data_IF_818900254398
#
_entry.id   IF_818900254398
#
_cell.length_a   1.000
_cell.length_b   1.000
_cell.length_c   1.000
_cell.angle_alpha   90.00
_cell.angle_beta   90.00
_cell.angle_gamma   90.00
#
_symmetry.space_group_name_H-M   'P 1'
#
loop_
_entity.id
_entity.type
_entity.pdbx_description
1 polymer ?
#
# COMPACT_ATOMS: atom_id res chain seq x y z
N UNK A 1 19.46 -22.40 -20.26
CA UNK A 1 20.29 -21.31 -21.08
C UNK A 1 19.66 -20.29 -21.60
N UNK A 2 18.21 -20.76 -21.73
CA UNK A 2 17.23 -19.26 -21.62
C UNK A 2 17.11 -18.33 -20.61
N UNK A 3 16.97 -18.71 -19.31
CA UNK A 3 16.82 -17.96 -18.44
C UNK A 3 18.03 -17.19 -18.03
N UNK A 4 19.45 -17.95 -17.51
CA UNK A 4 20.41 -16.97 -18.14
C UNK A 4 20.35 -15.90 -19.03
N UNK A 5 19.99 -16.20 -20.09
CA UNK A 5 19.94 -15.16 -21.06
C UNK A 5 18.97 -13.92 -20.80
N UNK A 6 17.89 -14.03 -20.17
CA UNK A 6 17.21 -13.24 -19.73
C UNK A 6 17.56 -12.38 -18.48
N UNK A 7 17.96 -12.87 -17.70
CA UNK A 7 18.94 -12.35 -16.67
C UNK A 7 19.69 -11.29 -17.32
N UNK A 8 20.81 -11.76 -18.20
CA UNK A 8 21.86 -10.87 -18.28
C UNK A 8 21.39 -9.75 -19.22
N UNK A 9 20.42 -10.44 -20.07
CA UNK A 9 19.67 -8.90 -21.17
C UNK A 9 19.03 -8.04 -20.27
N UNK A 10 18.04 -8.53 -19.29
CA UNK A 10 16.89 -7.94 -18.78
C UNK A 10 18.22 -6.93 -17.69
N UNK A 11 19.59 -7.27 -16.95
CA UNK A 11 20.00 -6.89 -16.32
C UNK A 11 20.99 -5.25 -17.11
N UNK A 12 21.26 -6.25 -18.75
CA UNK A 12 21.89 -4.92 -19.04
C UNK A 12 20.58 -3.93 -20.19
N UNK A 13 19.66 -4.34 -19.93
CA UNK A 13 18.70 -3.23 -20.21
C UNK A 13 18.81 -2.24 -19.38
N UNK A 14 18.57 -2.63 -17.82
CA UNK A 14 18.22 -1.72 -16.83
C UNK A 14 19.33 -0.78 -16.36
N UNK A 15 20.74 -1.11 -16.71
CA UNK A 15 22.35 -0.37 -17.08
C UNK A 15 22.01 0.90 -18.02
N UNK A 16 21.20 0.56 -18.85
CA UNK A 16 21.14 1.35 -20.52
C UNK A 16 20.36 2.15 -19.56
N UNK A 17 19.29 2.15 -19.04
CA UNK A 17 17.85 2.76 -18.85
C UNK A 17 18.27 3.89 -17.50
N UNK A 18 19.39 3.47 -16.48
CA UNK A 18 19.69 4.20 -15.66
C UNK A 18 20.39 5.45 -16.02
N UNK A 19 20.81 5.16 -17.46
CA UNK A 19 21.49 6.16 -17.89
C UNK A 19 20.97 7.27 -18.31
N UNK A 20 19.69 6.95 -18.61
CA UNK A 20 18.67 7.57 -19.88
C UNK A 20 17.07 8.37 -18.40
N UNK A 21 17.47 7.77 -17.33
CA UNK A 21 16.66 8.52 -16.22
C UNK A 21 14.75 7.70 -16.65
N UNK A 22 14.52 6.64 -17.07
CA UNK A 22 13.65 5.88 -16.91
C UNK A 22 13.65 4.47 -17.16
N UNK A 23 11.86 4.37 -16.62
CA UNK A 23 11.55 2.90 -16.72
C UNK A 23 12.05 1.95 -16.03
N UNK A 24 11.10 1.43 -14.88
CA UNK A 24 11.48 0.30 -14.03
C UNK A 24 10.85 -1.21 -14.44
N UNK A 25 9.88 -0.50 -15.49
CA UNK A 25 9.06 -2.01 -16.03
C UNK A 25 10.01 -2.77 -17.37
N UNK A 26 10.86 -1.87 -18.17
CA UNK A 26 11.02 -2.28 -19.08
C UNK A 26 11.90 -3.39 -19.15
N UNK A 27 13.31 -3.79 -18.04
CA UNK A 27 14.09 -5.25 -17.95
C UNK A 27 13.08 -6.30 -17.58
N UNK A 28 12.13 -6.12 -17.15
CA UNK A 28 11.06 -7.15 -16.56
C UNK A 28 10.53 -7.85 -18.16
N UNK A 29 10.29 -6.82 -18.79
CA UNK A 29 9.61 -7.01 -20.29
C UNK A 29 10.56 -7.80 -20.62
N UNK A 30 12.24 -7.02 -21.30
CA UNK A 30 13.18 -8.02 -21.75
C UNK A 30 13.24 -9.61 -21.34
N UNK A 31 13.18 -9.79 -20.43
CA UNK A 31 13.72 -11.22 -19.93
C UNK A 31 12.30 -11.85 -19.76
N UNK A 32 11.08 -11.48 -19.61
CA UNK A 32 9.50 -12.48 -19.92
C UNK A 32 9.47 -12.79 -21.42
N UNK A 33 10.23 -11.73 -22.29
CA UNK A 33 10.26 -11.69 -23.94
C UNK A 33 10.88 -13.11 -24.03
N UNK A 34 12.04 -13.49 -22.96
CA UNK A 34 13.51 -14.25 -23.70
C UNK A 34 12.85 -15.31 -22.93
N UNK A 35 12.40 -15.51 -21.69
CA UNK A 35 11.80 -16.73 -20.85
C UNK A 35 10.38 -16.33 -20.23
N UNK A 36 9.55 -16.78 -20.50
CA UNK A 36 8.01 -16.31 -20.27
C UNK A 36 7.40 -16.84 -18.33
N UNK A 37 8.35 -18.03 -18.74
CA UNK A 37 8.46 -18.70 -17.45
C UNK A 37 9.38 -17.94 -16.10
N UNK A 38 9.92 -17.09 -15.97
CA UNK A 38 10.87 -16.43 -15.20
C UNK A 38 10.52 -16.49 -13.75
N UNK A 39 9.58 -15.84 -13.66
CA UNK A 39 9.22 -15.35 -12.66
C UNK A 39 8.90 -16.85 -11.75
N UNK A 40 7.61 -17.74 -12.67
CA UNK A 40 7.69 -19.19 -11.77
C UNK A 40 9.03 -19.63 -11.52
N UNK A 41 10.11 -19.90 -12.43
CA UNK A 41 11.58 -20.46 -11.93
C UNK A 41 11.81 -19.50 -10.97
N UNK A 42 12.30 -18.23 -10.84
CA UNK A 42 12.80 -17.81 -9.98
C UNK A 42 12.54 -17.84 -8.76
N UNK A 43 11.40 -18.17 -7.93
CA UNK A 43 10.53 -18.47 -6.55
C UNK A 43 10.18 -19.90 -6.31
N UNK A 44 10.46 -20.53 -7.70
CA UNK A 44 10.16 -22.18 -7.61
C UNK A 44 11.28 -22.67 -6.40
N UNK A 45 12.22 -22.04 -5.82
CA UNK A 45 13.08 -23.03 -4.90
C UNK A 45 12.93 -22.11 -3.43
N UNK A 46 12.13 -21.33 -3.19
CA UNK A 46 12.06 -20.75 -1.82
C UNK A 46 11.62 -21.87 -0.95
N UNK A 47 11.68 -21.89 0.38
CA UNK A 47 11.22 -23.08 0.87
C UNK A 47 9.74 -22.61 1.41
N UNK A 48 9.97 -21.85 1.66
CA UNK A 48 8.30 -21.32 2.17
C UNK A 48 7.52 -20.35 1.38
N UNK A 49 7.78 -20.89 -0.35
CA UNK A 49 6.72 -20.51 -1.01
C UNK A 49 7.12 -19.08 -1.05
N UNK A 50 5.63 -18.39 -1.87
CA UNK A 50 5.46 -17.14 -2.10
C UNK A 50 4.01 -17.09 -1.35
N UNK A 51 3.97 -15.84 -0.95
CA UNK A 51 2.53 -14.65 -0.66
C UNK A 51 2.33 -13.90 -1.12
N UNK A 52 0.68 -13.77 -1.54
CA UNK A 52 0.31 -12.62 -1.97
C UNK A 52 -0.38 -11.91 -0.80
N UNK A 53 -0.01 -10.02 -1.15
CA UNK A 53 -0.77 -9.19 -0.70
C UNK A 53 -1.58 -8.47 -1.50
N UNK A 54 -3.00 -8.39 -1.56
CA UNK A 54 -3.39 -7.58 -2.69
C UNK A 54 -4.84 -7.25 -1.67
N UNK A 55 -5.32 -5.99 -2.86
CA UNK A 55 -6.24 -5.64 -2.09
C UNK A 55 -6.25 -3.81 -2.26
N UNK A 56 -7.68 -3.08 -2.27
CA UNK A 56 -7.48 -1.66 -2.84
C UNK A 56 -6.56 -0.66 -2.30
N UNK A 57 -6.56 -0.75 -0.82
CA UNK A 57 -5.23 0.28 -0.22
C UNK A 57 -4.44 -0.81 0.74
N UNK A 58 -3.72 -0.36 1.38
CA UNK A 58 -3.19 -1.02 2.27
C UNK A 58 -1.60 -1.63 1.59
N UNK A 59 -1.75 -2.06 0.80
CA UNK A 59 -1.16 -2.95 -0.17
C UNK A 59 0.47 -3.33 0.39
N UNK A 60 0.83 -2.26 -0.14
CA UNK A 60 2.47 -1.70 0.12
C UNK A 60 2.81 -1.67 1.58
N UNK A 61 2.05 -0.31 2.51
CA UNK A 61 2.15 -0.51 4.13
C UNK A 61 2.28 -1.83 4.18
N UNK A 62 1.78 -3.24 4.48
CA UNK A 62 1.36 -4.26 4.70
C UNK A 62 2.24 -5.44 4.19
N UNK A 63 2.82 -5.12 2.90
CA UNK A 63 3.80 -5.99 2.40
C UNK A 63 4.98 -5.33 2.94
N UNK A 64 5.40 -4.26 3.67
CA UNK A 64 6.60 -3.78 4.16
C UNK A 64 6.69 -4.94 5.41
N UNK A 65 5.12 -3.91 5.85
CA UNK A 65 5.17 -4.61 7.77
C UNK A 65 5.51 -6.08 7.56
N UNK A 66 4.71 -7.38 7.11
CA UNK A 66 4.61 -8.42 6.76
C UNK A 66 6.20 -8.48 6.59
N UNK A 67 7.25 -8.40 5.99
CA UNK A 67 8.51 -8.22 5.12
C UNK A 67 9.54 -7.45 6.70
N UNK A 68 8.96 -6.70 7.64
CA UNK A 68 9.84 -6.87 8.26
C UNK A 68 9.61 -7.37 9.73
N UNK A 69 8.42 -7.91 9.97
CA UNK A 69 8.33 -8.80 11.06
C UNK A 69 8.72 -10.10 10.13
N UNK A 70 9.25 -10.73 9.12
CA UNK A 70 9.49 -11.93 8.94
C UNK A 70 11.34 -11.59 9.13
N UNK A 71 11.50 -10.78 8.81
CA UNK A 71 13.14 -10.44 8.98
C UNK A 71 13.88 -10.42 10.23
N UNK A 72 12.81 -9.72 11.18
CA UNK A 72 13.17 -9.97 12.69
C UNK A 72 12.75 -11.35 13.39
N UNK A 73 12.14 -12.20 12.48
CA UNK A 73 12.16 -13.72 12.61
C UNK A 73 13.13 -14.53 11.94
N UNK A 74 14.23 -13.56 11.38
CA UNK A 74 15.44 -14.18 10.85
C UNK A 74 15.62 -14.63 9.37
N UNK A 75 14.39 -14.37 8.83
CA UNK A 75 13.94 -15.05 7.34
C UNK A 75 14.47 -14.28 6.05
N UNK A 76 15.62 -14.76 5.38
CA UNK A 76 15.69 -13.74 4.26
C UNK A 76 13.98 -13.69 3.16
N UNK A 77 13.64 -12.08 2.57
CA UNK A 77 12.63 -12.12 2.20
C UNK A 77 12.69 -11.22 1.26
N UNK A 78 12.28 -11.89 0.09
CA UNK A 78 12.07 -11.38 -1.11
C UNK A 78 11.04 -10.58 -1.49
N UNK A 79 10.83 -9.52 -1.83
CA UNK A 79 10.03 -8.58 -2.20
C UNK A 79 10.00 -7.41 -3.14
N UNK A 80 8.71 -7.19 -3.94
CA UNK A 80 8.72 -6.29 -4.97
C UNK A 80 8.81 -4.49 -4.33
N UNK A 81 9.15 -4.00 -4.87
CA UNK A 81 9.41 -2.61 -4.46
C UNK A 81 7.85 -1.85 -5.16
N UNK A 82 7.08 -0.68 -3.93
CA UNK A 82 5.72 -0.24 -4.22
C UNK A 82 5.99 -0.08 -5.18
N UNK A 83 4.38 -0.04 -5.99
CA UNK A 83 4.08 0.55 -7.09
C UNK A 83 4.75 -0.73 -8.68
N UNK A 84 5.73 -1.89 -8.36
CA UNK A 84 5.95 -3.11 -8.94
C UNK A 84 4.99 -3.88 -8.83
N UNK A 85 3.71 -4.00 -8.78
CA UNK A 85 2.77 -4.71 -8.76
C UNK A 85 2.43 -5.73 -10.27
N UNK A 86 2.87 -5.18 -11.27
CA UNK A 86 2.44 -5.92 -12.29
C UNK A 86 3.37 -6.99 -12.28
N UNK A 87 3.30 -7.80 -12.94
CA UNK A 87 4.27 -9.05 -13.64
C UNK A 87 5.87 -8.75 -14.53
N UNK A 88 6.11 -7.38 -15.27
CA UNK A 88 7.34 -6.93 -15.51
C UNK A 88 7.89 -5.75 -14.29
N UNK A 89 6.42 -5.58 -13.60
CA UNK A 89 7.81 -4.90 -12.44
C UNK A 89 8.09 -5.79 -11.75
N UNK A 90 7.16 -6.91 -11.05
CA UNK A 90 8.04 -7.89 -10.03
C UNK A 90 9.02 -8.43 -10.90
N UNK A 91 9.04 -9.15 -12.29
CA UNK A 91 10.42 -9.73 -13.04
C UNK A 91 11.71 -8.31 -12.72
N UNK A 92 11.51 -7.11 -12.98
CA UNK A 92 12.38 -5.95 -12.99
C UNK A 92 12.82 -6.14 -11.43
N UNK A 93 12.05 -6.61 -10.35
CA UNK A 93 13.27 -6.52 -8.73
C UNK A 93 13.72 -7.65 -8.63
N UNK A 94 13.02 -9.06 -9.19
CA UNK A 94 13.99 -9.96 -9.30
C UNK A 94 15.35 -10.25 -10.28
N UNK A 95 15.40 -9.17 -11.15
CA UNK A 95 16.52 -9.04 -11.88
C UNK A 95 17.59 -8.37 -11.08
N UNK A 96 17.09 -7.75 -10.08
CA UNK A 96 17.63 -6.76 -9.19
C UNK A 96 18.83 -7.91 -8.35
N UNK A 97 17.97 -9.02 -7.95
CA UNK A 97 18.34 -9.73 -6.73
C UNK A 97 18.78 -11.24 -7.02
N UNK A 98 18.24 -11.85 -7.97
CA UNK A 98 18.94 -13.34 -8.63
C UNK A 98 20.18 -13.09 -9.10
N UNK A 99 20.62 -14.43 -8.54
CA UNK A 99 22.02 -14.68 -9.59
C UNK A 99 21.31 -15.38 -10.93
N UNK A 100 22.75 -14.86 -12.01
CA UNK A 100 22.53 -15.42 -12.87
C UNK A 100 22.01 -16.65 -13.67
N UNK A 101 22.02 -17.85 -12.14
CA UNK A 101 20.69 -18.73 -12.59
C UNK A 101 19.32 -18.68 -12.39
N UNK A 102 19.27 -17.44 -12.10
CA UNK A 102 17.70 -16.97 -12.28
C UNK A 102 16.85 -17.24 -11.30
N UNK A 103 17.44 -18.18 -10.17
CA UNK A 103 16.88 -18.42 -8.51
C UNK A 103 16.92 -17.16 -7.53
N UNK A 104 15.73 -17.07 -7.03
CA UNK A 104 15.82 -16.17 -5.82
C UNK A 104 16.77 -16.66 -4.66
N UNK A 105 17.12 -16.38 -3.69
CA UNK A 105 18.02 -16.84 -2.49
C UNK A 105 17.65 -16.31 -1.81
N UNK A 106 16.68 -17.04 -0.62
CA UNK A 106 15.94 -16.93 0.42
C UNK A 106 14.63 -17.45 0.85
N UNK A 107 14.15 -17.62 1.47
CA UNK A 107 13.32 -18.18 2.57
C UNK A 107 11.57 -17.86 1.91
N UNK A 108 11.03 -16.84 1.35
CA UNK A 108 9.92 -16.60 1.25
C UNK A 108 10.05 -15.13 0.53
N UNK A 109 8.80 -15.09 -0.84
CA UNK A 109 8.68 -14.06 -1.76
C UNK A 109 7.43 -14.04 -1.00
N UNK A 110 7.48 -12.48 -0.38
CA UNK A 110 6.21 -11.67 -0.03
C UNK A 110 5.93 -10.58 -1.16
N UNK A 111 4.57 -10.96 -1.92
CA UNK A 111 4.89 -10.14 -3.44
C UNK A 111 3.34 -9.35 -3.27
N UNK A 112 3.39 -7.94 -3.56
CA UNK A 112 2.63 -7.17 -3.66
C UNK A 112 1.87 -7.57 -5.18
N UNK A 113 0.55 -7.51 -5.43
CA UNK A 113 -0.08 -8.05 -6.46
C UNK A 113 -1.02 -7.14 -6.66
N UNK A 114 -1.70 -6.57 -8.04
CA UNK A 114 -2.98 -5.29 -8.35
C UNK A 114 -3.40 -6.40 -8.13
N UNK A 115 -4.97 -6.27 -8.39
CA UNK A 115 -6.26 -6.94 -7.94
C UNK A 115 -6.20 -8.04 -9.48
N UNK A 116 -6.47 -7.08 -10.29
CA UNK A 116 -6.59 -7.78 -11.85
C UNK A 116 -5.63 -8.44 -12.69
N UNK A 117 -3.89 -8.13 -12.24
CA UNK A 117 -2.90 -9.01 -12.83
C UNK A 117 -2.66 -10.21 -11.50
N UNK A 118 -2.80 -9.75 -10.34
CA UNK A 118 -3.42 -11.10 -9.35
C UNK A 118 -3.66 -12.11 -9.64
N UNK A 119 -4.51 -12.38 -10.20
CA UNK A 119 -5.33 -13.19 -10.96
C UNK A 119 -4.79 -13.95 -11.87
N UNK A 120 -3.86 -13.57 -12.56
CA UNK A 120 -3.19 -14.01 -13.77
C UNK A 120 -2.05 -14.82 -12.92
N UNK A 121 -0.97 -14.22 -11.93
CA UNK A 121 -0.14 -13.85 -11.19
C UNK A 121 -0.42 -15.19 -10.09
N UNK A 122 -1.46 -15.23 -9.48
CA UNK A 122 -1.81 -16.55 -8.93
C UNK A 122 -2.23 -17.85 -9.18
N UNK A 123 -2.31 -18.26 -10.44
CA UNK A 123 -2.49 -18.86 -11.33
C UNK A 123 -1.06 -19.47 -11.62
N UNK A 124 -0.19 -18.41 -12.08
CA UNK A 124 1.07 -18.79 -12.58
C UNK A 124 1.93 -18.77 -11.52
N UNK A 125 1.92 -18.42 -9.97
CA UNK A 125 2.85 -18.75 -9.80
C UNK A 125 2.76 -19.66 -8.24
N UNK A 126 1.21 -19.86 -7.87
CA UNK A 126 0.19 -20.58 -7.29
C UNK A 126 0.92 -20.43 -5.75
N UNK A 127 0.50 -19.16 -5.42
CA UNK A 127 1.12 -18.73 -3.84
C UNK A 127 0.92 -19.59 -2.66
N UNK A 128 1.33 -19.55 -1.44
CA UNK A 128 1.16 -20.53 -0.67
C UNK A 128 0.14 -20.05 0.25
N UNK A 129 -0.19 -18.98 0.07
CA UNK A 129 -1.15 -18.32 0.29
C UNK A 129 -1.40 -16.66 -0.09
N UNK A 130 -2.41 -15.59 0.28
CA UNK A 130 -3.47 -14.48 0.11
C UNK A 130 -3.31 -13.99 0.91
N UNK A 131 -2.62 -12.75 1.03
CA UNK A 131 -3.40 -11.72 2.40
C UNK A 131 -4.33 -10.75 1.19
N UNK A 132 -5.67 -10.88 1.70
CA UNK A 132 -6.21 -10.08 1.44
C UNK A 132 -6.97 -8.74 2.19
N UNK A 133 -6.86 -7.59 1.79
CA UNK A 133 -6.94 -6.46 3.05
C UNK A 133 -8.02 -5.66 2.67
N UNK A 134 -8.81 -5.32 1.90
CA UNK A 134 -9.92 -4.58 1.46
C UNK A 134 -10.61 -4.82 0.15
N UNK A 135 -11.77 -3.73 -0.39
CA UNK A 135 -12.83 -3.93 -1.41
C UNK A 135 -13.45 -2.82 -0.74
N UNK A 136 -12.32 -1.78 -1.51
CA UNK A 136 -12.48 0.57 -1.16
C UNK A 136 -12.66 1.06 -3.03
N UNK A 137 -13.46 2.07 -2.71
CA UNK A 137 -13.47 2.84 -3.74
C UNK A 137 -11.80 3.53 -4.74
N UNK A 138 -11.93 2.32 -5.60
CA UNK A 138 -10.40 2.59 -5.92
C UNK A 138 -10.10 2.87 -7.60
N UNK A 139 -9.78 3.67 -8.61
CA UNK A 139 -9.73 3.27 -10.04
C UNK A 139 -11.01 3.11 -10.69
N UNK A 140 -12.16 3.52 -10.12
CA UNK A 140 -13.23 3.35 -10.91
C UNK A 140 -13.31 3.22 -12.65
N UNK A 141 -12.27 4.33 -13.63
CA UNK A 141 -11.93 4.17 -14.78
C UNK A 141 -11.38 2.96 -15.13
N UNK A 142 -11.11 2.22 -14.24
CA UNK A 142 -10.19 1.22 -14.32
C UNK A 142 -11.42 -0.24 -14.46
N UNK A 143 -11.50 -0.34 -13.64
CA UNK A 143 -12.38 -1.40 -12.92
C UNK A 143 -14.04 -1.39 -12.64
N UNK A 144 -14.44 -0.13 -13.30
CA UNK A 144 -16.10 0.31 -13.52
C UNK A 144 -17.25 -0.24 -11.97
N UNK A 145 -16.77 -1.20 -11.35
CA UNK A 145 -17.87 -1.31 -10.47
C UNK A 145 -16.66 -2.34 -9.13
N UNK A 146 -16.66 -1.56 -7.42
CA UNK A 146 -16.45 -2.74 -6.97
C UNK A 146 -16.56 -4.53 -6.62
N UNK A 147 -17.52 -4.72 -7.29
CA UNK A 147 -17.67 -6.08 -7.42
C UNK A 147 -17.01 -7.00 -8.64
N UNK A 148 -16.41 -6.01 -9.17
CA UNK A 148 -15.03 -7.10 -10.24
C UNK A 148 -13.82 -7.24 -9.40
N UNK A 149 -13.73 -6.07 -8.73
CA UNK A 149 -12.41 -5.96 -7.53
C UNK A 149 -12.89 -7.66 -6.61
N UNK A 150 -13.82 -7.55 -6.11
CA UNK A 150 -14.28 -8.64 -4.85
C UNK A 150 -14.15 -10.22 -5.81
N UNK A 151 -14.24 -9.93 -7.34
CA UNK A 151 -14.52 -11.39 -7.77
C UNK A 151 -12.67 -11.89 -8.33
N UNK A 152 -11.93 -10.62 -8.16
CA UNK A 152 -10.79 -10.87 -8.37
C UNK A 152 -9.93 -11.12 -6.95
N UNK A 153 -10.52 -10.79 -6.43
CA UNK A 153 -9.95 -10.58 -4.68
C UNK A 153 -10.33 -12.58 -4.21
N UNK A 154 -11.63 -12.64 -4.44
CA UNK A 154 -11.81 -14.17 -4.61
C UNK A 154 -11.12 -15.15 -5.31
N UNK A 155 -10.77 -15.00 -6.50
CA UNK A 155 -10.04 -15.48 -7.66
C UNK A 155 -8.23 -15.63 -7.10
N UNK A 156 -8.02 -14.87 -6.52
CA UNK A 156 -6.68 -14.34 -6.17
C UNK A 156 -5.97 -15.65 -4.65
N UNK A 157 -7.26 -15.53 -3.87
CA UNK A 157 -7.33 -16.16 -2.54
C UNK A 157 -8.15 -17.57 -2.61
N UNK A 158 -8.71 -18.05 -4.01
CA UNK A 158 -8.85 -19.08 -4.65
C UNK A 158 -7.61 -20.13 -4.97
N UNK A 159 -6.67 -19.27 -5.95
CA UNK A 159 -5.71 -19.79 -6.11
C UNK A 159 -4.56 -20.19 -5.36
N UNK A 160 -4.81 -19.79 -3.76
CA UNK A 160 -3.48 -20.36 -2.65
C UNK A 160 -3.43 -21.58 -2.32
N UNK A 161 -2.86 -22.38 -2.08
CA UNK A 161 -2.44 -23.70 -2.08
C UNK A 161 -2.61 -24.27 -1.00
N UNK A 162 -2.75 -23.42 -0.05
CA UNK A 162 -2.33 -23.86 1.92
C UNK A 162 -3.82 -23.13 2.58
N UNK A 163 -3.85 -21.69 2.53
CA UNK A 163 -4.37 -20.72 3.09
C UNK A 163 -5.09 -19.41 2.61
N UNK A 164 -5.59 -18.75 3.28
CA UNK A 164 -6.44 -17.73 3.00
C UNK A 164 -6.22 -16.66 4.02
N UNK A 165 -5.21 -15.58 4.27
CA UNK A 165 -5.82 -14.42 4.94
C UNK A 165 -7.18 -13.27 5.03
N UNK A 166 -8.35 -13.43 5.65
CA UNK A 166 -8.57 -12.22 4.94
C UNK A 166 -9.20 -10.97 6.14
N UNK A 167 -9.86 -9.90 5.80
CA UNK A 167 -9.55 -9.28 7.09
C UNK A 167 -11.72 -9.29 7.00
N UNK A 168 -11.59 -9.26 8.19
CA UNK A 168 -12.96 -9.47 8.74
C UNK A 168 -14.12 -8.51 8.95
N UNK A 169 -13.45 -7.23 8.77
CA UNK A 169 -14.22 -5.60 8.94
C UNK A 169 -14.28 -5.30 7.63
N UNK A 170 -14.06 -5.99 6.71
CA UNK A 170 -14.87 -5.57 5.27
C UNK A 170 -16.15 -6.81 4.62
N UNK A 171 -16.90 -6.26 4.56
CA UNK A 171 -18.34 -7.41 4.83
C UNK A 171 -18.21 -7.90 3.10
N UNK A 172 -17.49 -7.54 2.03
CA UNK A 172 -16.83 -8.89 1.06
C UNK A 172 -16.23 -9.27 1.14
N UNK A 173 -14.99 -9.70 2.03
CA UNK A 173 -14.18 -10.15 2.45
C UNK A 173 -14.49 -11.09 3.50
N UNK A 174 -14.94 -10.58 4.49
CA UNK A 174 -15.34 -11.32 5.31
C UNK A 174 -16.57 -12.82 4.32
N UNK A 175 -17.46 -12.13 3.52
CA UNK A 175 -18.14 -13.42 2.93
C UNK A 175 -17.06 -14.13 2.01
N UNK A 176 -16.25 -14.24 1.32
CA UNK A 176 -15.40 -14.73 0.74
C UNK A 176 -14.99 -15.67 1.36
N UNK A 177 -14.52 -15.05 3.13
CA UNK A 177 -13.67 -15.63 4.00
C UNK A 177 -14.84 -17.43 4.41
N UNK A 178 -16.34 -16.70 4.90
CA UNK A 178 -17.23 -17.84 5.02
C UNK A 178 -17.00 -18.63 3.93
N UNK A 179 -17.45 -18.50 2.53
CA UNK A 179 -17.10 -19.59 1.66
C UNK A 179 -16.24 -20.09 1.80
N UNK A 180 -14.95 -19.52 1.45
CA UNK A 180 -13.94 -20.77 1.39
C UNK A 180 -13.36 -21.77 2.44
N UNK A 181 -14.03 -21.15 4.03
CA UNK A 181 -14.63 -22.04 4.71
C UNK A 181 -15.17 -23.11 4.99
N UNK A 182 -16.53 -22.63 3.70
CA UNK A 182 -17.72 -23.79 3.68
C UNK A 182 -16.95 -24.73 2.82
N UNK A 183 -15.86 -24.48 1.79
CA UNK A 183 -15.17 -24.96 0.85
C UNK A 183 -14.38 -26.16 1.46
N UNK A 184 -14.21 -26.04 2.89
CA UNK A 184 -13.00 -26.63 3.29
C UNK A 184 -12.01 -26.06 3.34
N UNK A 185 -11.76 -24.86 2.70
CA UNK A 185 -10.15 -23.93 3.20
C UNK A 185 -9.87 -23.61 4.33
N UNK A 186 -8.32 -23.39 4.46
CA UNK A 186 -8.04 -22.74 5.74
C UNK A 186 -7.81 -21.45 5.72
N UNK A 187 -8.79 -20.86 6.48
CA UNK A 187 -9.11 -19.42 6.67
C UNK A 187 -8.77 -19.20 7.72
N UNK A 188 -7.63 -17.28 7.50
CA UNK A 188 -7.20 -16.91 8.71
C UNK A 188 -7.89 -15.53 8.73
N UNK A 189 -8.72 -14.79 9.71
CA UNK A 189 -9.19 -13.56 9.73
C UNK A 189 -8.33 -12.63 11.01
N UNK A 190 -8.37 -11.53 10.65
CA UNK A 190 -8.15 -10.42 11.52
C UNK A 190 -8.60 -9.45 11.23
N UNK A 191 -9.10 -8.50 12.36
CA UNK A 191 -10.07 -7.45 12.63
C UNK A 191 -9.74 -6.54 13.43
N UNK A 192 -10.19 -5.22 13.54
CA UNK A 192 -10.59 -4.16 14.58
C UNK A 192 -11.52 -4.23 15.62
N UNK A 193 -11.40 -3.86 16.98
CA UNK A 193 -12.59 -3.80 17.92
C UNK A 193 -13.39 -2.45 16.92
N UNK A 194 -14.66 -2.87 17.33
CA UNK A 194 -16.06 -2.29 16.76
C UNK A 194 -16.03 -0.63 17.54
N UNK A 195 -15.35 -0.63 18.59
CA UNK A 195 -15.32 0.58 19.24
C UNK A 195 -14.17 1.92 18.42
N UNK A 196 -13.36 1.08 17.94
CA UNK A 196 -12.44 2.07 17.75
C UNK A 196 -12.78 2.32 15.85
N UNK A 197 -13.45 1.01 15.04
CA UNK A 197 -14.01 1.57 13.83
C UNK A 197 -14.76 3.03 14.45
N UNK A 198 -15.82 2.67 14.70
CA UNK A 198 -16.91 3.52 15.11
C UNK A 198 -16.58 4.93 15.79
N UNK A 199 -15.28 5.17 16.01
CA UNK A 199 -14.30 6.52 17.13
C UNK A 199 -13.89 6.85 15.89
N UNK A 200 -13.96 6.53 14.43
CA UNK A 200 -13.64 7.10 13.39
C UNK A 200 -14.57 7.76 12.53
N UNK A 201 -14.05 8.87 11.78
CA UNK A 201 -14.98 9.53 11.23
C UNK A 201 -16.03 9.04 10.36
N UNK A 202 -15.21 8.24 9.73
CA UNK A 202 -15.75 7.86 8.15
C UNK A 202 -15.22 6.28 8.06
N UNK A 203 -15.27 5.95 9.51
CA UNK A 203 -14.74 3.84 10.01
C UNK A 203 -13.85 3.80 8.69
N UNK A 204 -13.63 2.18 8.33
CA UNK A 204 -12.90 1.80 7.19
C UNK A 204 -12.62 2.27 5.69
N UNK A 205 -13.88 3.11 5.46
CA UNK A 205 -13.83 3.47 3.94
C UNK A 205 -14.19 1.89 3.32
N UNK A 206 -14.50 1.26 3.48
CA UNK A 206 -15.18 -0.26 3.13
C UNK A 206 -16.41 -0.23 2.23
N UNK A 207 -16.38 -0.31 0.56
CA UNK A 207 -17.75 -0.68 0.02
C UNK A 207 -18.34 -1.89 0.46
N UNK A 208 -20.03 -1.41 1.13
CA UNK A 208 -21.11 -2.43 1.66
C UNK A 208 -20.79 -3.87 1.10
N UNK A 209 -21.30 -4.83 1.30
CA UNK A 209 -21.70 -6.00 0.67
C UNK A 209 -23.34 -5.90 -0.44
N UNK A 210 -23.21 -5.42 -1.49
CA UNK A 210 -24.56 -5.19 -2.14
C UNK A 210 -25.01 -7.14 -2.44
N UNK A 211 -24.32 -8.09 -1.93
CA UNK A 211 -25.06 -9.19 -2.35
C UNK A 211 -26.37 -10.00 -2.06
N UNK A 212 -27.25 -11.00 -2.08
CA UNK A 212 -28.40 -11.08 -2.00
C UNK A 212 -27.91 -12.37 -1.00
N UNK A 213 -28.23 -12.23 0.28
CA UNK A 213 -28.21 -13.12 1.06
C UNK A 213 -27.64 -13.07 2.66
N UNK A 214 -28.16 -14.07 3.76
CA UNK A 214 -27.10 -14.25 4.73
C UNK A 214 -25.82 -14.53 4.63
N UNK A 215 -24.50 -13.88 4.27
CA UNK A 215 -23.04 -14.86 4.59
C UNK A 215 -23.26 -15.92 5.95
N UNK A 216 -22.61 -16.81 5.59
CA UNK A 216 -21.77 -17.31 7.09
C UNK A 216 -21.04 -16.65 7.98
N UNK A 217 -20.91 -16.68 9.36
CA UNK A 217 -20.07 -15.47 10.06
C UNK A 217 -18.31 -16.40 9.71
N UNK A 218 -17.80 -15.04 9.67
CA UNK A 218 -16.27 -15.71 9.49
C UNK A 218 -15.59 -16.25 10.34
N UNK A 219 -14.75 -16.70 10.02
CA UNK A 219 -13.92 -17.33 11.89
C UNK A 219 -13.76 -16.30 12.37
N UNK A 220 -13.54 -16.32 13.35
CA UNK A 220 -12.81 -16.03 15.06
C UNK A 220 -11.85 -15.40 14.39
N UNK A 221 -11.16 -14.14 14.53
CA UNK A 221 -10.08 -13.02 14.44
C UNK A 221 -8.85 -13.76 14.74
N UNK A 222 -7.95 -14.47 14.40
CA UNK A 222 -6.85 -15.09 14.90
C UNK A 222 -5.79 -13.40 15.14
N UNK A 223 -5.80 -12.36 14.77
CA UNK A 223 -5.26 -10.94 15.26
C UNK A 223 -6.44 -9.89 15.49
N UNK A 224 -6.27 -9.13 16.60
CA UNK A 224 -7.43 -8.24 16.87
C UNK A 224 -6.99 -6.97 17.37
N UNK A 225 -7.30 -5.80 17.04
CA UNK A 225 -6.44 -4.86 17.45
C UNK A 225 -8.14 -4.43 18.00
N UNK A 226 -7.31 -4.12 19.86
CA UNK A 226 -8.28 -3.86 20.61
C UNK A 226 -7.93 -2.39 20.97
N UNK A 227 -7.02 -2.10 21.11
CA UNK A 227 -6.89 -0.44 20.98
C UNK A 227 -6.04 0.69 20.23
N UNK A 228 -6.20 1.79 19.95
CA UNK A 228 -5.81 2.39 19.18
C UNK A 228 -5.50 4.28 19.77
N UNK A 229 -4.32 4.46 20.03
CA UNK A 229 -4.08 6.00 20.07
C UNK A 229 -2.96 6.37 19.60
N UNK A 230 -2.94 7.42 18.45
CA UNK A 230 -2.32 8.09 17.64
C UNK A 230 -1.57 6.75 17.23
N UNK A 231 -0.07 6.72 16.75
CA UNK A 231 0.77 5.46 16.32
C UNK A 231 0.85 4.05 17.82
N UNK A 232 0.65 4.29 19.34
CA UNK A 232 -0.07 2.87 19.78
C UNK A 232 -1.11 2.02 19.57
N UNK A 233 -1.03 1.21 18.95
CA UNK A 233 -1.79 -0.03 18.61
C UNK A 233 -1.55 -1.25 19.59
N UNK A 234 -2.75 -2.04 20.07
CA UNK A 234 -3.02 -3.36 20.92
C UNK A 234 -2.98 -3.83 20.16
N UNK A 235 -2.64 -5.09 19.99
CA UNK A 235 -2.79 -6.44 19.31
C UNK A 235 -3.12 -7.40 19.99
N UNK A 236 -4.23 -8.33 20.48
CA UNK A 236 -4.50 -9.33 20.10
C UNK A 236 -3.94 -10.44 19.60
N UNK A 237 -3.35 -11.62 19.89
CA UNK A 237 -2.78 -12.91 19.18
C UNK A 237 -2.48 -13.59 19.65
N UNK A 238 -3.54 -14.76 19.23
CA UNK A 238 -3.63 -16.41 20.02
C UNK A 238 -3.85 -15.91 21.49
N UNK A 239 -4.31 -15.25 21.82
CA UNK A 239 -4.39 -14.94 23.43
C UNK A 239 -3.17 -14.50 24.35
N UNK A 240 -2.21 -13.65 23.43
CA UNK A 240 -1.32 -12.86 24.02
C UNK A 240 -1.42 -11.54 23.51
N UNK A 241 -1.52 -10.42 23.93
CA UNK A 241 -1.13 -9.15 23.76
C UNK A 241 -0.04 -8.18 23.73
N UNK A 242 0.03 -7.29 22.31
CA UNK A 242 1.67 -6.93 22.26
C UNK A 242 1.18 -5.25 21.88
N UNK A 243 1.98 -4.49 22.42
CA UNK A 243 1.88 -2.86 22.11
C UNK A 243 2.81 -3.10 21.06
N UNK A 244 2.04 -2.07 20.55
CA UNK A 244 3.03 -2.18 18.90
C UNK A 244 3.10 -0.44 18.70
N UNK A 245 4.28 0.13 17.75
CA UNK A 245 4.59 1.44 17.55
C UNK A 245 4.20 1.54 15.99
N UNK A 246 3.04 1.74 15.21
CA UNK A 246 2.71 1.89 14.60
C UNK A 246 3.61 2.99 13.27
N UNK A 247 4.06 2.70 12.19
CA UNK A 247 4.73 3.84 11.36
C UNK A 247 4.28 5.09 11.35
N UNK A 248 3.38 5.22 11.18
CA UNK A 248 2.37 6.81 11.57
C UNK A 248 0.85 6.17 12.03
N UNK A 249 0.33 7.60 11.89
CA UNK A 249 -1.24 7.82 12.71
C UNK A 249 -2.47 6.67 11.76
N UNK A 250 -3.37 6.63 12.32
CA UNK A 250 -4.33 6.01 11.52
C UNK A 250 -4.80 4.39 11.59
N UNK A 251 -6.41 4.69 11.83
CA UNK A 251 -6.83 3.27 11.48
C UNK A 251 -6.85 2.27 10.63
N UNK A 252 -6.37 2.64 9.17
CA UNK A 252 -5.77 1.99 8.43
C UNK A 252 -4.58 1.44 8.52
N UNK A 253 -3.29 1.70 9.51
CA UNK A 253 -2.27 1.55 9.72
C UNK A 253 -2.40 0.42 10.46
N UNK A 254 -3.70 -0.06 11.66
CA UNK A 254 -3.42 -0.51 12.83
C UNK A 254 -3.80 -1.92 11.94
N UNK A 255 -5.27 -1.98 10.74
CA UNK A 255 -5.55 -2.92 10.05
C UNK A 255 -4.40 -3.78 9.15
N UNK A 256 -3.30 -2.49 8.84
CA UNK A 256 -2.40 -3.30 7.98
C UNK A 256 -1.26 -4.14 9.07
N UNK A 257 -1.23 -3.49 10.14
CA UNK A 257 -0.62 -4.17 10.71
C UNK A 257 -1.42 -6.17 11.47
N UNK A 258 -2.31 -5.55 11.43
CA UNK A 258 -2.92 -6.79 11.92
C UNK A 258 -2.80 -8.12 10.88
N UNK A 259 -3.15 -7.28 9.52
CA UNK A 259 -3.38 -8.52 8.60
C UNK A 259 -1.86 -9.05 8.47
N UNK A 260 -1.01 -8.00 8.28
CA UNK A 260 0.70 -8.38 8.37
C UNK A 260 1.17 -9.67 8.98
N UNK A 261 0.60 -9.37 10.75
CA UNK A 261 0.34 -10.08 11.80
C UNK A 261 0.10 -11.23 11.69
N UNK A 262 -1.10 -11.80 11.04
CA UNK A 262 -1.90 -12.39 10.94
C UNK A 262 -1.40 -13.56 9.78
N UNK A 263 -0.65 -12.72 8.35
CA UNK A 263 0.27 -13.79 7.84
C UNK A 263 1.23 -14.07 8.23
N UNK A 264 2.06 -13.47 9.01
CA UNK A 264 3.23 -13.72 9.53
C UNK A 264 3.28 -15.11 10.52
N UNK A 265 2.28 -15.04 11.30
CA UNK A 265 1.98 -15.98 12.33
C UNK A 265 1.64 -16.90 11.56
N UNK A 266 0.93 -16.96 10.31
CA UNK A 266 -0.03 -18.38 9.63
C UNK A 266 1.68 -19.07 8.64
N UNK A 267 2.36 -17.81 8.62
CA UNK A 267 3.65 -18.68 7.67
C UNK A 267 5.03 -19.26 8.72
N UNK A 268 4.85 -18.80 9.85
CA UNK A 268 5.79 -19.19 11.15
C UNK A 268 5.51 -19.96 11.59
N UNK A 269 4.07 -20.25 11.66
CA UNK A 269 3.70 -21.60 13.17
C UNK A 269 4.22 -21.46 14.21
N UNK A 270 4.46 -22.70 14.82
CA UNK A 270 4.95 -22.82 16.35
C UNK A 270 6.61 -21.82 16.59
N UNK A 271 7.52 -21.27 15.48
CA UNK A 271 8.97 -20.15 15.07
C UNK A 271 7.57 -18.71 15.63
N UNK A 272 6.85 -18.52 15.32
CA UNK A 272 6.00 -16.91 15.61
C UNK A 272 6.37 -16.68 17.33
N UNK A 273 6.68 -15.23 17.26
CA UNK A 273 7.29 -14.49 18.86
C UNK A 273 6.68 -13.38 18.30
N UNK A 274 5.40 -13.22 19.64
CA UNK A 274 4.57 -11.64 18.89
C UNK A 274 5.41 -10.77 19.57
N UNK A 275 6.32 -10.87 20.53
CA UNK A 275 7.51 -9.74 20.72
C UNK A 275 8.26 -9.09 19.55
N UNK A 276 8.72 -9.66 18.16
CA UNK A 276 8.98 -8.98 16.93
C UNK A 276 8.53 -8.81 16.36
N UNK A 277 6.97 -8.48 16.78
CA UNK A 277 6.32 -7.94 15.68
C UNK A 277 6.39 -6.30 16.21
N UNK A 278 6.37 -6.00 17.41
CA UNK A 278 7.13 -4.53 18.33
C UNK A 278 7.94 -3.98 17.73
N UNK A 279 9.38 -4.89 17.28
CA UNK A 279 10.84 -4.42 16.96
C UNK A 279 10.22 -4.31 15.59
N UNK A 280 10.04 -4.94 14.84
CA UNK A 280 9.34 -5.12 13.23
C UNK A 280 8.89 -3.55 12.90
N UNK A 281 7.66 -3.58 13.79
CA UNK A 281 6.90 -2.39 13.31
C UNK A 281 7.71 -1.27 13.87
N UNK A 282 8.39 -0.58 14.68
CA UNK A 282 9.12 0.37 15.52
C UNK A 282 10.52 0.36 14.52
N UNK A 283 10.86 -0.39 13.91
CA UNK A 283 12.07 -0.23 12.68
C UNK A 283 11.56 0.04 11.10
N UNK A 284 10.31 0.51 11.53
CA UNK A 284 9.63 0.64 9.99
C UNK A 284 9.25 2.53 9.95
N UNK A 285 9.98 3.00 8.49
CA UNK A 285 9.86 4.29 8.26
C UNK A 285 8.69 4.30 7.21
N UNK A 286 8.05 5.01 7.31
CA UNK A 286 6.64 5.60 6.08
C UNK A 286 6.65 5.33 4.92
N UNK A 287 6.33 4.63 4.21
CA UNK A 287 5.92 4.65 3.03
C UNK A 287 5.53 5.58 2.09
N UNK A 288 6.22 5.93 0.66
CA UNK A 288 6.25 7.36 0.09
C UNK A 288 4.72 7.71 0.41
N UNK A 289 4.39 9.20 0.76
CA UNK A 289 3.31 9.61 0.80
C UNK A 289 2.43 9.02 1.62
N UNK A 290 2.79 8.43 2.50
CA UNK A 290 1.37 8.26 3.71
C UNK A 290 1.76 8.39 4.92
N UNK A 291 1.68 9.61 5.25
CA UNK A 291 1.93 10.82 6.40
C UNK A 291 3.70 10.57 6.59
N UNK A 292 4.02 10.72 5.23
CA UNK A 292 5.51 11.00 5.07
C UNK A 292 6.03 12.55 5.39
N UNK A 293 6.96 12.32 6.27
CA UNK A 293 7.65 14.02 6.89
C UNK A 293 8.73 13.95 6.07
N UNK A 294 9.51 14.67 5.20
CA UNK A 294 10.29 15.26 4.38
C UNK A 294 10.86 16.20 5.24
N UNK A 295 12.91 15.92 5.22
CA UNK A 295 13.17 17.23 6.47
C UNK A 295 13.62 18.34 4.97
N UNK A 296 12.94 19.76 5.15
CA UNK A 296 13.30 20.59 3.62
C UNK A 296 13.90 21.68 4.62
N UNK A 297 15.61 21.87 4.00
CA UNK A 297 16.07 22.63 4.77
C UNK A 297 15.95 22.18 6.27
N UNK A 298 15.45 23.42 7.42
CA UNK A 298 14.89 23.00 8.60
C UNK A 298 14.03 23.22 9.33
N UNK A 299 12.59 23.03 8.31
CA UNK A 299 11.91 22.30 8.36
C UNK A 299 11.46 21.02 8.08
N UNK A 300 10.06 20.84 8.78
CA UNK A 300 9.42 19.32 8.01
C UNK A 300 8.41 19.57 7.71
N UNK A 301 8.26 18.63 6.17
CA UNK A 301 7.26 18.73 5.40
C UNK A 301 6.32 17.50 5.04
N UNK A 302 5.17 17.47 5.98
CA UNK A 302 4.15 16.36 5.22
C UNK A 302 3.70 16.09 4.31
N UNK A 303 3.38 14.88 3.88
CA UNK A 303 3.51 14.33 2.40
C UNK A 303 1.95 14.07 2.51
N UNK A 304 0.94 14.30 2.10
CA UNK A 304 -0.41 13.33 2.12
C UNK A 304 -0.34 12.98 0.62
N UNK A 305 -0.50 11.51 -0.06
CA UNK A 305 -0.72 11.26 -0.73
C UNK A 305 -2.49 10.95 -1.28
N UNK A 306 -3.12 11.48 -2.22
CA UNK A 306 -3.94 11.59 -2.50
C UNK A 306 -4.67 10.57 -3.64
N UNK A 307 -4.96 9.37 -3.24
CA UNK A 307 -4.49 8.47 -4.28
C UNK A 307 -6.16 8.08 -4.94
N UNK A 308 -7.20 7.82 -3.79
CA UNK A 308 -8.31 7.34 -4.10
C UNK A 308 -9.28 8.09 -2.88
N UNK A 309 -10.38 8.39 -3.27
CA UNK A 309 -11.19 8.84 -2.12
C UNK A 309 -11.29 8.04 -0.76
N UNK A 310 -11.13 6.62 0.00
CA UNK A 310 -10.88 6.28 1.32
C UNK A 310 -9.47 6.62 1.44
N UNK A 311 -8.23 6.59 0.90
CA UNK A 311 -6.98 7.26 1.24
C UNK A 311 -6.86 8.43 1.16
N UNK A 312 -7.30 9.59 0.92
CA UNK A 312 -7.23 11.00 1.18
C UNK A 312 -8.08 11.23 2.39
N UNK A 313 -9.40 10.65 2.52
CA UNK A 313 -10.42 10.70 3.70
C UNK A 313 -9.95 10.17 4.70
N UNK A 314 -9.34 8.75 4.80
CA UNK A 314 -8.48 8.61 6.30
C UNK A 314 -7.19 9.26 6.87
N UNK A 315 -6.61 9.97 5.63
CA UNK A 315 -5.52 10.84 5.95
C UNK A 315 -5.77 12.08 6.88
N UNK A 316 -7.11 13.02 6.23
CA UNK A 316 -7.66 14.24 6.36
C UNK A 316 -8.25 13.37 7.95
N UNK A 317 -8.94 12.58 8.21
CA UNK A 317 -9.77 12.23 9.68
C UNK A 317 -8.53 12.11 10.43
N UNK A 318 -7.18 11.90 10.22
CA UNK A 318 -6.39 11.83 11.58
C UNK A 318 -5.38 13.04 11.68
N UNK A 319 -5.83 13.92 10.25
CA UNK A 319 -4.96 15.52 11.23
C UNK A 319 -5.51 15.64 12.69
N UNK A 320 -4.50 15.83 13.21
CA UNK A 320 -4.83 16.09 14.74
C UNK A 320 -5.38 17.36 14.64
N UNK A 321 -4.99 18.69 13.70
CA UNK A 321 -5.51 19.85 13.89
C UNK A 321 -5.27 20.42 12.68
N UNK A 322 -6.07 21.14 12.13
CA UNK A 322 -6.24 22.00 10.87
C UNK A 322 -4.76 22.10 10.72
N UNK A 323 -3.83 22.00 9.52
CA UNK A 323 -2.64 22.26 8.70
C UNK A 323 -2.35 23.54 9.05
N UNK A 324 -1.77 24.62 9.71
CA UNK A 324 -1.38 26.06 9.13
C UNK A 324 -0.67 26.55 7.85
N UNK A 325 -0.65 25.31 6.97
CA UNK A 325 0.01 25.58 5.59
C UNK A 325 -0.33 24.72 5.06
N UNK A 326 -0.79 25.01 3.64
CA UNK A 326 -1.72 23.74 2.95
C UNK A 326 -1.26 24.01 1.72
N UNK A 327 -0.63 22.93 0.63
CA UNK A 327 -0.14 22.99 -0.65
C UNK A 327 -0.82 21.64 -0.94
N UNK A 328 -1.60 22.18 -2.36
CA UNK A 328 -2.29 20.86 -2.79
C UNK A 328 -1.84 20.97 -4.36
N UNK A 329 -1.78 19.95 -4.96
CA UNK A 329 -0.86 19.68 -6.11
C UNK A 329 -1.60 18.61 -7.03
N UNK A 330 -2.02 18.51 -7.97
CA UNK A 330 -3.25 17.50 -8.97
C UNK A 330 -2.66 17.82 -10.37
N UNK A 331 -2.16 16.61 -11.28
CA UNK A 331 -1.98 16.54 -12.26
C UNK A 331 -3.20 15.17 -12.79
N UNK A 332 -2.62 15.41 -14.24
CA UNK A 332 -3.30 14.02 -15.24
C UNK A 332 -3.26 12.65 -14.67
N UNK A 333 -2.62 12.19 -13.26
CA UNK A 333 -2.16 11.04 -12.78
C UNK A 333 -3.33 10.93 -12.15
N UNK A 334 -4.31 11.80 -11.59
CA UNK A 334 -5.51 11.61 -11.53
C UNK A 334 -6.74 11.87 -12.98
N UNK A 335 -6.98 10.80 -13.57
CA UNK A 335 -7.90 11.09 -14.95
C UNK A 335 -8.99 11.80 -14.76
N UNK A 336 -9.86 11.56 -13.15
CA UNK A 336 -11.35 11.67 -13.07
C UNK A 336 -11.24 12.16 -11.30
N UNK A 337 -11.15 13.65 -11.07
CA UNK A 337 -10.72 14.33 -9.98
C UNK A 337 -12.24 14.54 -9.35
N UNK A 338 -13.38 13.96 -9.96
CA UNK A 338 -14.57 13.95 -9.56
C UNK A 338 -15.22 13.63 -7.89
N UNK A 339 -14.81 12.59 -7.47
CA UNK A 339 -14.74 12.00 -6.71
C UNK A 339 -14.02 12.80 -5.24
N UNK A 340 -13.74 14.16 -5.45
CA UNK A 340 -13.04 14.82 -4.22
C UNK A 340 -14.29 15.97 -3.78
N UNK A 341 -15.39 15.56 -4.76
CA UNK A 341 -16.26 16.42 -4.22
C UNK A 341 -17.04 15.51 -3.37
N UNK A 342 -16.88 14.29 -3.08
CA UNK A 342 -17.43 13.17 -1.41
C UNK A 342 -16.51 13.78 -0.47
N UNK A 343 -15.25 14.24 -0.68
CA UNK A 343 -14.13 14.47 0.21
C UNK A 343 -15.11 15.19 1.36
N UNK A 344 -15.29 14.92 2.91
CA UNK A 344 -14.87 15.71 4.03
C UNK A 344 -13.71 16.14 4.00
N UNK A 345 -13.82 18.08 3.38
CA UNK A 345 -12.58 18.66 3.56
C UNK A 345 -12.93 19.67 5.36
N UNK A 346 -13.42 19.33 6.12
CA UNK A 346 -13.50 20.18 7.56
C UNK A 346 -12.43 20.05 8.02
N UNK A 347 -11.52 19.34 7.70
CA UNK A 347 -9.97 19.34 8.68
C UNK A 347 -9.11 20.79 7.68
N UNK A 348 -9.73 21.35 7.03
CA UNK A 348 -8.55 22.46 6.03
C UNK A 348 -9.27 23.93 6.11
N UNK A 349 -8.55 24.77 6.71
CA UNK A 349 -9.46 25.83 6.69
C UNK A 349 -9.22 26.71 6.03
N UNK A 350 -8.28 26.60 5.44
CA UNK A 350 -7.30 27.20 4.14
C UNK A 350 -6.26 26.81 3.09
N UNK A 351 -6.32 26.74 1.78
CA UNK A 351 -4.85 26.39 1.12
C UNK A 351 -4.49 27.40 0.80
N UNK A 352 -3.36 27.10 1.14
CA UNK A 352 -2.32 28.41 0.60
C UNK A 352 -1.79 28.61 -1.09
N UNK A 353 -1.64 27.15 -1.51
CA UNK A 353 -1.32 27.22 -3.02
C UNK A 353 -1.95 25.73 -3.37
N UNK A 354 -2.26 26.29 -4.51
CA UNK A 354 -3.21 25.33 -5.40
C UNK A 354 -2.31 25.55 -6.92
N UNK A 355 -1.95 23.91 -6.98
CA UNK A 355 -0.43 23.64 -8.55
C UNK A 355 -1.05 22.60 -9.33
N UNK A 356 -0.72 22.16 -10.63
CA UNK A 356 -0.67 21.14 -11.42
C UNK A 356 -1.56 21.66 -12.43
N UNK A 357 -1.79 20.83 -13.51
CA UNK A 357 -2.92 20.83 -14.83
C UNK A 357 -4.24 21.17 -14.27
N UNK A 358 -4.06 20.21 -13.15
CA UNK A 358 -5.85 20.41 -12.01
C UNK A 358 -6.11 21.37 -10.79
N UNK A 359 -5.37 22.54 -11.60
CA UNK A 359 -5.32 23.65 -10.21
C UNK A 359 -6.44 24.17 -10.27
N UNK A 360 -7.18 24.53 -11.19
CA UNK A 360 -8.44 25.41 -11.16
C UNK A 360 -9.49 24.35 -10.68
N UNK A 361 -9.23 23.06 -10.99
CA UNK A 361 -10.37 21.87 -10.64
C UNK A 361 -10.62 22.11 -9.03
N UNK A 362 -9.13 22.07 -8.59
CA UNK A 362 -9.04 22.01 -6.84
C UNK A 362 -9.56 23.17 -6.34
N UNK A 363 -8.81 23.98 -6.80
CA UNK A 363 -9.62 25.70 -6.41
C UNK A 363 -11.23 26.01 -6.33
N UNK A 364 -11.82 25.40 -7.27
CA UNK A 364 -13.02 25.59 -7.29
C UNK A 364 -13.78 24.49 -6.31
N UNK A 365 -13.33 23.03 -6.14
CA UNK A 365 -13.83 22.19 -4.93
C UNK A 365 -13.47 23.37 -4.18
N UNK A 366 -12.16 23.71 -3.67
CA UNK A 366 -12.23 24.21 -2.39
C UNK A 366 -13.54 25.95 -2.28
N UNK A 367 -13.28 26.68 -3.29
CA UNK A 367 -14.30 27.34 -3.07
C UNK A 367 -16.07 26.87 -2.61
N UNK A 368 -16.56 26.22 -3.28
CA UNK A 368 -17.29 24.97 -2.77
C UNK A 368 -17.79 24.73 -1.60
N UNK A 369 -16.37 24.09 -1.16
CA UNK A 369 -16.51 23.82 0.42
C UNK A 369 -16.20 25.48 1.36
N UNK A 370 -16.60 26.41 0.59
CA UNK A 370 -16.18 27.57 1.48
C UNK A 370 -14.67 27.88 2.67
N UNK A 371 -13.92 27.04 1.19
CA UNK A 371 -12.39 26.76 1.93
C UNK A 371 -11.31 27.93 0.97
N UNK A 372 -10.99 29.11 1.68
CA UNK A 372 -10.40 30.11 1.25
C UNK A 372 -8.66 29.86 0.18
N UNK A 373 -8.98 30.15 -1.18
CA UNK A 373 -7.60 29.26 -1.43
C UNK A 373 -6.71 30.51 -1.59
N UNK A 374 -5.76 31.19 -1.41
CA UNK A 374 -4.85 32.10 -1.48
C UNK A 374 -4.02 32.69 -2.80
N UNK A 375 -3.68 31.13 -3.60
CA UNK A 375 -2.96 31.74 -4.69
C UNK A 375 -3.32 30.00 -5.37
N UNK A 376 -3.36 30.41 -6.49
CA UNK A 376 -3.36 29.18 -7.71
C UNK A 376 -2.71 29.73 -8.77
N UNK A 377 -1.68 28.63 -8.36
CA UNK A 377 -0.12 28.68 -9.33
C UNK A 377 0.47 27.29 -10.43
N UNK A 378 -0.40 27.09 -11.60
CA UNK A 378 -0.11 25.67 -12.08
C UNK A 378 1.17 25.37 -12.61
N UNK A 379 2.35 26.44 -12.50
CA UNK A 379 3.39 25.47 -12.52
C UNK A 379 3.99 25.23 -11.20
N UNK A 380 4.26 23.23 -11.03
CA UNK A 380 4.57 23.41 -9.74
C UNK A 380 6.09 23.83 -9.29
N UNK A 381 6.98 24.34 -9.90
CA UNK A 381 7.96 24.77 -9.68
C UNK A 381 8.25 25.92 -9.03
N UNK A 382 7.27 26.68 -9.43
CA UNK A 382 6.91 28.39 -8.87
C UNK A 382 5.87 27.98 -7.91
N UNK A 383 5.12 27.23 -7.70
CA UNK A 383 4.22 26.88 -6.75
C UNK A 383 4.89 26.46 -5.34
N UNK A 384 5.57 25.38 -5.85
CA UNK A 384 6.55 24.77 -4.43
C UNK A 384 7.50 26.21 -4.12
N UNK A 385 8.25 26.98 -4.88
CA UNK A 385 9.16 28.19 -4.27
C UNK A 385 8.08 28.86 -3.67
N UNK A 386 6.75 29.18 -4.03
CA UNK A 386 5.91 29.89 -3.18
C UNK A 386 5.66 29.84 -1.68
N UNK A 387 5.30 28.03 -1.97
CA UNK A 387 5.02 27.37 -0.51
C UNK A 387 5.74 27.72 0.61
N UNK A 388 7.41 26.93 -0.32
CA UNK A 388 8.62 26.84 1.15
C UNK A 388 9.05 28.30 1.53
N UNK A 389 8.60 29.21 0.88
CA UNK A 389 8.71 30.34 1.12
C UNK A 389 7.90 31.11 2.32
N UNK A 390 6.69 30.50 2.80
CA UNK A 390 5.96 31.02 3.51
C UNK A 390 6.17 30.40 4.88
N UNK A 391 6.05 31.27 6.03
CA UNK A 391 6.83 31.62 6.78
C UNK A 391 6.57 30.16 8.14
N UNK A 392 7.34 29.33 8.85
CA UNK A 392 7.67 28.06 9.16
C UNK A 392 5.97 27.93 10.41
N UNK A 393 5.46 27.10 10.51
CA UNK A 393 3.78 27.03 10.80
C UNK A 393 5.03 27.31 12.71
N UNK A 394 3.56 27.43 13.05
CA UNK A 394 4.14 27.78 14.86
C UNK A 394 3.42 26.27 15.50
N UNK A 395 2.46 25.69 14.84
CA UNK A 395 2.45 23.94 15.49
C UNK A 395 2.52 23.15 14.04
N UNK A 396 3.14 21.92 14.27
CA UNK A 396 2.94 20.90 13.20
C UNK A 396 3.83 21.13 12.11
N UNK A 397 4.06 20.80 11.28
CA UNK A 397 4.31 20.44 10.16
C UNK A 397 3.78 21.43 8.64
N UNK A 398 4.46 21.82 7.32
CA UNK A 398 3.83 22.52 6.17
C UNK A 398 3.11 21.13 5.63
N UNK A 399 1.97 21.16 5.11
CA UNK A 399 1.11 19.97 4.68
C UNK A 399 1.06 19.74 3.36
N UNK A 400 1.41 19.15 2.59
CA UNK A 400 0.96 18.92 0.87
C UNK A 400 -0.05 17.80 0.68
N UNK A 401 -0.79 17.98 0.05
CA UNK A 401 -1.69 17.28 -0.45
C UNK A 401 -1.71 17.07 -1.62
N UNK A 402 -1.22 15.87 -1.91
CA UNK A 402 -0.56 15.49 -4.11
C UNK A 402 -1.01 14.13 -4.52
N UNK A 403 -1.02 14.36 -5.40
CA UNK A 403 -1.74 12.84 -6.60
C UNK A 403 0.24 11.82 -6.60
N UNK A 404 0.63 11.08 -6.98
CA UNK A 404 1.71 9.88 -6.82
C UNK A 404 2.57 10.88 -7.46
N UNK A 405 2.25 11.09 -9.12
CA UNK A 405 3.04 12.21 -10.24
C UNK A 405 3.51 13.32 -8.97
N UNK A 406 2.88 13.73 -8.94
CA UNK A 406 3.05 14.98 -8.42
C UNK A 406 3.90 15.21 -7.40
N UNK A 407 3.87 14.17 -5.98
CA UNK A 407 4.53 13.71 -4.95
C UNK A 407 6.15 13.07 -5.53
N UNK A 408 6.27 12.55 -6.57
CA UNK A 408 7.46 12.37 -7.23
C UNK A 408 7.99 13.18 -7.87
N UNK A 409 7.56 14.54 -8.51
CA UNK A 409 8.42 15.20 -8.77
C UNK A 409 8.47 16.02 -7.99
N UNK A 410 7.77 16.70 -6.62
CA UNK A 410 8.26 17.57 -5.70
C UNK A 410 9.40 16.67 -4.72
N UNK A 411 9.58 15.37 -4.79
CA UNK A 411 10.47 14.59 -4.12
C UNK A 411 11.66 14.47 -4.88
N UNK A 412 11.67 14.94 -6.47
CA UNK A 412 12.64 14.97 -7.11
C UNK A 412 13.64 16.60 -6.92
N UNK A 413 12.19 17.79 -6.92
CA UNK A 413 12.98 18.85 -6.99
C UNK A 413 13.28 19.16 -5.68
N UNK A 414 12.91 18.66 -4.60
CA UNK A 414 13.47 18.76 -2.97
C UNK A 414 14.78 17.56 -3.06
N UNK A 415 15.49 16.61 -4.00
CA UNK A 415 16.92 16.20 -4.07
C UNK A 415 16.97 14.71 -3.28
N UNK A 416 15.13 14.66 -2.70
CA UNK A 416 14.74 13.17 -2.52
C UNK A 416 15.25 12.35 -3.44
N UNK A 417 15.68 11.31 -3.48
CA UNK A 417 16.30 10.41 -4.70
C UNK A 417 14.79 8.83 -3.98
N UNK A 418 14.35 8.58 -5.58
CA UNK A 418 13.81 7.68 -5.52
C UNK A 418 14.51 6.31 -5.00
N UNK A 419 13.94 5.28 -3.99
CA UNK A 419 14.21 4.10 -3.52
C UNK A 419 13.95 3.04 -4.67
N UNK A 420 13.75 3.39 -5.86
CA UNK A 420 13.75 2.56 -6.81
C UNK A 420 15.34 2.13 -7.11
N UNK A 421 16.38 2.75 -6.52
CA UNK A 421 17.78 2.39 -6.49
C UNK A 421 18.39 1.80 -5.39
N UNK A 422 17.63 0.76 -4.47
CA UNK A 422 18.22 -0.19 -3.02
C UNK A 422 18.98 0.75 -2.41
N UNK A 423 18.92 0.39 -1.38
CA UNK A 423 19.72 0.95 -0.23
C UNK A 423 20.74 1.19 -0.78
N UNK A 424 21.05 2.75 0.07
CA UNK A 424 22.87 3.21 0.41
C UNK A 424 22.14 4.05 2.08
#
# INVERSE_FOLDING_TARGET
>A
MRYRLAVIAGRFARRLLRLRGGGSAVPGRVALAIAPAFLERAVSRLPLGVVFVSGSNGKSTTTNMLTAILREHGLSVFTNPSGGNLPQGIASALLATVPVDGYVRGDVGVIEVDEAYGVDLATLLKPRGSLLLNVQIDQLNRFFEPTRVVGMLRSIGASSSEFVVVNADDDNLARIGAEFAAEGRDVTTFAVAPSIIASSPNGLANVTDFSPGTAAAPPVPSVFVNALEGRNARLAIGGTTVDVMLPARGLHYAVDAAGATAMARRLLGDRFDAAAVNRAMASLRTVYGRGETLRVGDEDVEIIMMKNPPSLQLNLDYLSEPPEQVFVSVDEGTPDPSWVYDIDLSSIEHVDVVSGTKAWQFATRFAYAGIPVQQVVPELKAALAAFLALPKPSRGTKTMIVNYEQMMLIRKHLGFLDLEGGDR
#
